data_IF_197172697246
#
_entry.id   IF_197172697246
#
_cell.length_a   1.000
_cell.length_b   1.000
_cell.length_c   1.000
_cell.angle_alpha   90.00
_cell.angle_beta   90.00
_cell.angle_gamma   90.00
#
_symmetry.space_group_name_H-M   'P 1'
#
loop_
_entity.id
_entity.type
_entity.pdbx_description
1 polymer ?
#
# COMPACT_ATOMS: atom_id res chain seq x y z
N UNK A 1 14.95 -43.62 48.87
CA UNK A 1 15.30 -42.35 48.33
C UNK A 1 15.76 -42.05 47.37
N UNK A 2 16.29 -42.89 46.52
CA UNK A 2 16.48 -42.50 45.43
C UNK A 2 15.40 -42.62 44.20
N UNK A 3 14.16 -43.30 44.42
CA UNK A 3 13.44 -43.38 43.39
C UNK A 3 12.25 -42.81 43.44
N UNK A 4 12.03 -42.24 44.46
CA UNK A 4 11.47 -40.42 44.55
C UNK A 4 11.94 -39.43 44.28
N UNK A 5 13.45 -39.88 43.95
CA UNK A 5 14.36 -38.56 43.15
C UNK A 5 13.76 -38.89 41.40
N UNK A 6 14.21 -39.98 40.98
CA UNK A 6 13.93 -40.27 39.79
C UNK A 6 12.60 -39.77 39.39
N UNK A 7 11.42 -40.10 40.18
CA UNK A 7 10.07 -40.19 40.16
C UNK A 7 9.67 -38.15 39.85
N UNK A 8 10.47 -37.04 40.56
CA UNK A 8 10.70 -36.13 40.47
C UNK A 8 10.78 -35.22 39.35
N UNK A 9 12.43 -36.01 39.21
CA UNK A 9 13.42 -35.47 37.47
C UNK A 9 12.08 -35.67 36.79
N UNK A 10 11.51 -37.02 36.15
CA UNK A 10 10.92 -37.07 35.60
C UNK A 10 9.69 -36.18 34.94
N UNK A 11 8.59 -35.92 36.31
CA UNK A 11 7.64 -35.04 36.23
C UNK A 11 8.16 -33.63 36.17
N UNK A 12 9.45 -33.58 36.43
CA UNK A 12 10.23 -31.98 35.58
C UNK A 12 9.99 -31.57 34.38
N UNK A 13 10.71 -33.22 33.85
CA UNK A 13 11.05 -33.26 32.57
C UNK A 13 9.94 -33.28 31.71
N UNK A 14 9.10 -33.72 32.02
CA UNK A 14 7.65 -33.71 31.54
C UNK A 14 6.95 -32.75 31.50
N UNK A 15 7.18 -31.88 32.71
CA UNK A 15 6.57 -30.00 32.61
C UNK A 15 7.28 -29.13 31.94
N UNK A 16 8.73 -29.79 31.50
CA UNK A 16 9.25 -28.71 30.26
C UNK A 16 8.44 -29.27 28.92
N UNK A 17 8.26 -30.16 28.35
CA UNK A 17 7.74 -30.12 27.15
C UNK A 17 6.60 -30.01 26.81
N UNK A 18 5.80 -29.16 28.02
CA UNK A 18 4.30 -28.86 27.47
C UNK A 18 4.15 -27.58 27.63
N UNK A 19 5.46 -26.63 26.97
CA UNK A 19 5.33 -25.50 27.32
C UNK A 19 6.06 -24.67 25.74
N UNK A 20 6.03 -25.73 24.81
CA UNK A 20 6.56 -25.19 23.51
C UNK A 20 5.36 -25.20 22.64
N UNK A 21 4.38 -24.63 23.43
CA UNK A 21 3.09 -23.97 22.60
C UNK A 21 3.52 -22.88 22.27
N UNK A 22 4.15 -22.72 20.38
CA UNK A 22 4.58 -21.54 19.99
C UNK A 22 3.19 -20.69 20.12
N UNK A 23 3.20 -19.38 20.90
CA UNK A 23 2.32 -18.32 20.90
C UNK A 23 1.95 -17.84 19.13
N UNK A 24 1.99 -18.32 18.39
CA UNK A 24 1.78 -17.36 17.39
C UNK A 24 1.27 -16.02 18.07
N UNK A 25 1.67 -15.13 17.67
CA UNK A 25 1.25 -13.86 18.07
C UNK A 25 -0.03 -14.18 16.58
N UNK A 26 -1.78 -14.17 16.89
CA UNK A 26 -1.94 -13.72 15.99
C UNK A 26 -2.34 -11.96 15.38
N UNK A 27 -1.56 -11.82 15.19
CA UNK A 27 -0.83 -10.02 14.87
C UNK A 27 -1.92 -10.36 13.55
N UNK A 28 -2.92 -9.60 13.91
CA UNK A 28 -3.99 -9.50 12.67
C UNK A 28 -3.24 -8.55 12.14
N UNK A 29 -2.53 -7.43 12.52
CA UNK A 29 -1.81 -6.74 11.17
C UNK A 29 -0.68 -7.17 10.56
N UNK A 30 -1.13 -6.99 9.76
CA UNK A 30 -0.64 -7.86 8.03
C UNK A 30 0.80 -6.88 8.30
N UNK A 31 1.91 -7.72 8.35
CA UNK A 31 3.31 -7.76 8.54
C UNK A 31 3.86 -6.37 7.89
N UNK A 32 3.09 -6.28 6.31
CA UNK A 32 3.48 -4.99 5.16
C UNK A 32 2.54 -4.20 5.53
N UNK A 33 1.63 -4.31 6.26
CA UNK A 33 0.70 -2.79 5.94
C UNK A 33 -0.21 -2.75 7.42
N UNK A 34 0.78 -2.79 8.67
CA UNK A 34 0.30 -2.22 10.27
C UNK A 34 -0.42 -1.44 10.67
N UNK A 35 -1.26 -0.33 9.25
CA UNK A 35 -2.29 0.92 9.46
C UNK A 35 -2.89 0.44 8.15
N UNK A 36 -3.60 -0.83 7.87
CA UNK A 36 -4.68 -0.88 6.76
C UNK A 36 -5.60 0.45 6.45
N UNK A 37 -6.02 0.50 5.30
CA UNK A 37 -6.85 1.28 5.59
C UNK A 37 -8.04 1.28 4.58
N UNK A 38 -9.24 1.56 4.73
CA UNK A 38 -10.44 1.04 3.87
C UNK A 38 -10.73 1.06 2.20
N UNK A 39 -9.77 1.73 2.03
CA UNK A 39 -9.35 1.69 0.53
C UNK A 39 -8.01 1.11 -0.14
N UNK A 40 -7.50 0.83 0.89
CA UNK A 40 -6.12 0.42 0.03
C UNK A 40 -6.43 -1.33 -0.68
N UNK A 41 -5.14 -1.26 -1.77
CA UNK A 41 -5.07 -1.98 -2.44
C UNK A 41 -4.34 -2.81 -2.58
N UNK A 42 -4.37 -4.52 -1.87
CA UNK A 42 -3.89 -5.32 -1.85
C UNK A 42 -2.96 -5.74 -3.24
N UNK A 43 -1.45 -6.04 -3.76
CA UNK A 43 -1.33 -7.11 -4.50
C UNK A 43 -0.37 -8.12 -3.90
N UNK A 44 -1.01 -9.27 -3.75
CA UNK A 44 -0.01 -10.50 -3.52
C UNK A 44 0.78 -10.94 -3.63
N UNK A 45 1.92 -10.90 -2.77
CA UNK A 45 3.45 -12.02 -3.49
C UNK A 45 3.29 -12.88 -2.73
N UNK A 46 4.10 -14.17 -3.36
CA UNK A 46 4.90 -15.35 -2.64
C UNK A 46 4.72 -15.54 -1.54
N UNK A 47 4.62 -16.28 -0.79
CA UNK A 47 5.00 -17.02 0.26
C UNK A 47 4.02 -15.67 1.53
N UNK A 48 2.83 -15.73 1.51
CA UNK A 48 1.61 -14.86 1.80
C UNK A 48 2.11 -13.62 2.05
N UNK A 49 3.03 -12.91 1.44
CA UNK A 49 3.67 -11.47 1.46
C UNK A 49 2.42 -10.73 0.69
N UNK A 50 2.45 -9.01 1.29
CA UNK A 50 1.68 -8.45 0.00
C UNK A 50 2.79 -6.51 -0.45
N UNK A 51 2.15 -6.41 -1.14
CA UNK A 51 2.10 -5.00 -1.44
C UNK A 51 1.02 -3.82 -1.61
N UNK A 52 0.75 -3.11 -0.87
CA UNK A 52 0.38 -2.50 -0.80
C UNK A 52 0.10 -0.94 -1.81
N UNK A 53 -0.98 -0.75 -1.91
CA UNK A 53 -0.80 0.50 -3.17
C UNK A 53 -2.19 1.44 -2.65
N UNK A 54 -2.20 2.67 -3.30
CA UNK A 54 -3.18 3.55 -3.23
C UNK A 54 -3.35 4.08 -4.57
N UNK A 55 -4.69 4.04 -4.89
CA UNK A 55 -4.77 4.82 -6.36
C UNK A 55 -5.55 6.03 -6.33
N UNK A 56 -4.99 6.58 -7.11
CA UNK A 56 -4.85 8.10 -7.77
C UNK A 56 -6.14 8.15 -8.80
N UNK A 57 -6.94 8.68 -9.32
CA UNK A 57 -8.03 9.09 -10.24
C UNK A 57 -7.91 10.94 -10.78
N UNK A 58 -7.86 10.10 -12.34
CA UNK A 58 -7.57 11.83 -12.99
C UNK A 58 -8.65 11.53 -13.71
N UNK A 59 -9.34 12.49 -14.40
CA UNK A 59 -10.58 12.55 -15.51
C UNK A 59 -10.15 12.54 -16.96
N UNK A 60 -10.08 11.53 -17.65
CA UNK A 60 -9.62 11.81 -19.23
C UNK A 60 -9.89 10.85 -20.02
N UNK A 61 -10.01 11.23 -21.30
CA UNK A 61 -10.30 10.67 -22.70
C UNK A 61 -10.03 9.55 -22.80
N UNK A 62 -8.24 9.36 -22.32
CA UNK A 62 -7.73 8.00 -22.88
C UNK A 62 -6.12 7.66 -22.18
N UNK A 63 -5.38 7.44 -22.23
CA UNK A 63 -4.14 6.51 -21.77
C UNK A 63 -3.06 7.39 -22.01
N UNK A 64 -3.73 8.53 -23.47
CA UNK A 64 -2.72 9.94 -23.92
C UNK A 64 -3.32 10.51 -23.77
N UNK A 65 -4.30 10.78 -23.06
CA UNK A 65 -4.87 12.47 -22.33
C UNK A 65 -3.84 13.24 -21.00
N UNK A 66 -3.03 13.56 -21.35
CA UNK A 66 -2.43 13.90 -20.03
C UNK A 66 -3.01 15.36 -19.58
N UNK A 67 -3.16 15.37 -17.95
CA UNK A 67 -3.69 16.81 -17.65
C UNK A 67 -2.55 17.12 -17.32
N UNK A 68 -2.87 18.72 -17.28
CA UNK A 68 -1.79 19.94 -16.86
C UNK A 68 -1.89 19.84 -15.11
N UNK A 69 -1.40 19.96 -14.30
CA UNK A 69 -1.29 20.36 -13.17
C UNK A 69 -0.03 21.29 -12.48
N UNK A 70 -0.48 21.72 -11.69
CA UNK A 70 0.26 23.03 -11.19
C UNK A 70 1.01 22.66 -9.64
N UNK A 71 1.92 22.84 -9.73
CA UNK A 71 2.71 22.11 -8.29
C UNK A 71 3.65 23.72 -7.82
N UNK A 72 3.49 23.47 -6.16
CA UNK A 72 4.88 24.08 -5.74
C UNK A 72 4.18 25.83 -5.64
N UNK A 73 4.43 26.71 -5.22
CA UNK A 73 4.10 27.76 -4.20
C UNK A 73 4.51 28.97 -5.37
N UNK A 74 3.04 29.82 -6.11
CA UNK A 74 4.14 30.88 -6.87
C UNK A 74 4.63 32.12 -5.87
N UNK A 75 6.01 31.88 -5.55
CA UNK A 75 6.12 33.37 -5.32
C UNK A 75 6.10 34.62 -5.72
N UNK A 76 6.11 35.22 -4.73
CA UNK A 76 6.27 36.80 -5.36
C UNK A 76 7.81 37.44 -5.00
N UNK A 77 7.98 38.19 -6.26
CA UNK A 77 9.20 38.93 -5.55
C UNK A 77 8.68 40.11 -4.50
N UNK A 78 10.23 39.97 -3.56
CA UNK A 78 10.05 39.90 -1.83
C UNK A 78 9.59 39.58 -0.92
N UNK A 79 8.94 38.10 -1.87
CA UNK A 79 8.27 36.89 -0.36
C UNK A 79 9.62 36.38 0.17
N UNK A 80 9.38 35.91 1.14
CA UNK A 80 10.18 35.10 1.90
C UNK A 80 10.14 33.68 1.66
N UNK A 81 11.36 33.40 0.71
CA UNK A 81 11.62 31.84 0.32
C UNK A 81 11.59 32.41 -1.43
N UNK A 82 11.46 33.53 -2.24
CA UNK A 82 11.54 33.57 -3.28
C UNK A 82 12.41 33.31 -4.00
N UNK A 83 13.52 33.54 -3.25
CA UNK A 83 14.83 33.24 -3.67
C UNK A 83 15.39 31.82 -3.63
N UNK A 84 14.12 31.09 -2.51
CA UNK A 84 14.14 29.31 -2.68
C UNK A 84 13.54 28.73 -3.50
N UNK A 85 12.61 29.06 -4.78
CA UNK A 85 11.52 29.19 -5.50
C UNK A 85 12.13 27.67 -6.34
N UNK A 86 13.72 27.66 -6.93
CA UNK A 86 14.03 26.60 -7.16
C UNK A 86 13.34 25.20 -6.80
N UNK A 87 13.52 25.70 -5.20
CA UNK A 87 13.17 24.08 -4.17
C UNK A 87 11.47 24.03 -4.31
N UNK A 88 10.64 24.92 -4.37
CA UNK A 88 9.24 24.79 -4.02
C UNK A 88 8.50 25.73 -4.72
N UNK A 89 8.72 26.38 -5.71
CA UNK A 89 8.40 27.57 -6.54
C UNK A 89 7.07 26.73 -7.75
N UNK A 90 6.28 27.61 -8.31
CA UNK A 90 5.31 26.73 -8.92
C UNK A 90 6.46 26.46 -10.66
N UNK A 91 5.61 25.19 -10.68
CA UNK A 91 6.10 24.13 -11.73
C UNK A 91 4.74 23.45 -12.75
N UNK A 92 4.31 23.50 -13.69
CA UNK A 92 3.58 22.95 -14.63
C UNK A 92 4.58 21.43 -14.78
N UNK A 93 3.60 20.37 -14.10
CA UNK A 93 3.47 19.40 -15.13
C UNK A 93 2.53 18.51 -15.42
N UNK A 94 2.57 17.35 -16.23
CA UNK A 94 1.42 16.69 -16.81
C UNK A 94 1.40 15.10 -16.14
N UNK A 95 -0.14 14.80 -15.93
CA UNK A 95 -0.32 13.10 -15.44
C UNK A 95 -1.25 12.32 -15.81
N UNK A 96 -1.10 11.39 -15.62
CA UNK A 96 -2.19 10.76 -16.74
C UNK A 96 -2.23 9.27 -15.80
N UNK A 97 -3.22 8.66 -15.93
CA UNK A 97 -4.20 7.84 -16.10
C UNK A 97 -4.16 6.42 -16.41
N UNK A 98 -3.43 5.52 -16.55
CA UNK A 98 -2.98 4.19 -17.45
C UNK A 98 -3.93 3.46 -17.45
N UNK A 99 -4.87 3.07 -16.54
CA UNK A 99 -6.06 2.03 -16.09
C UNK A 99 -7.38 2.82 -15.84
N UNK A 100 -8.30 1.82 -16.43
CA UNK A 100 -9.60 2.41 -16.47
C UNK A 100 -10.29 1.16 -15.69
N UNK A 101 -11.03 1.44 -14.98
CA UNK A 101 -11.86 0.11 -13.69
C UNK A 101 -12.41 -1.29 -14.58
N UNK A 102 -12.67 -1.40 -15.85
CA UNK A 102 -12.40 -2.54 -16.44
C UNK A 102 -11.02 -3.66 -16.61
N UNK A 103 -9.53 -2.85 -16.46
CA UNK A 103 -8.37 -2.95 -16.48
C UNK A 103 -8.41 -3.56 -15.09
N UNK A 104 -8.89 -3.68 -13.99
CA UNK A 104 -8.42 -4.01 -12.90
C UNK A 104 -8.82 -5.65 -12.82
N UNK A 105 -8.30 -6.25 -11.72
CA UNK A 105 -8.42 -7.19 -10.71
C UNK A 105 -10.24 -6.76 -11.05
N UNK A 106 -11.12 -8.33 -10.33
CA UNK A 106 -12.43 -8.40 -10.07
C UNK A 106 -12.60 -7.53 -8.25
N UNK A 107 -11.50 -7.94 -7.67
CA UNK A 107 -11.31 -7.48 -5.96
C UNK A 107 -11.21 -6.23 -5.63
N UNK A 108 -10.24 -5.66 -6.73
CA UNK A 108 -9.79 -3.63 -6.88
C UNK A 108 -11.31 -3.35 -7.17
N UNK A 109 -11.62 -3.76 -8.13
CA UNK A 109 -12.82 -3.29 -9.03
C UNK A 109 -13.87 -3.20 -7.66
N UNK A 110 -13.91 -3.82 -7.09
CA UNK A 110 -15.11 -4.12 -5.69
C UNK A 110 -14.62 -2.62 -4.62
N UNK A 111 -13.73 -2.59 -4.42
CA UNK A 111 -13.14 -1.62 -3.99
C UNK A 111 -12.82 0.07 -4.49
N UNK A 112 -12.24 -0.31 -5.47
CA UNK A 112 -12.49 1.30 -5.97
C UNK A 112 -13.71 1.91 -6.93
N UNK A 113 -14.49 0.94 -7.57
CA UNK A 113 -15.86 1.36 -7.94
C UNK A 113 -16.77 2.05 -7.64
N UNK A 114 -16.94 1.75 -6.35
CA UNK A 114 -17.95 2.74 -5.39
C UNK A 114 -17.07 3.90 -5.24
N UNK A 115 -16.21 4.28 -5.31
CA UNK A 115 -15.60 5.74 -4.13
C UNK A 115 -15.19 6.35 -5.74
N UNK A 116 -15.43 5.68 -7.14
CA UNK A 116 -15.03 6.81 -8.16
C UNK A 116 -15.88 7.73 -8.31
N UNK A 117 -15.75 9.15 -9.03
CA UNK A 117 -16.94 9.56 -9.16
C UNK A 117 -18.06 9.31 -10.50
N UNK A 118 -18.85 9.64 -10.00
CA UNK A 118 -19.90 9.55 -11.21
C UNK A 118 -19.92 10.77 -12.31
N UNK A 119 -19.55 9.88 -13.81
CA UNK A 119 -19.42 11.09 -14.84
C UNK A 119 -20.59 10.82 -15.53
N UNK A 120 -20.93 12.10 -16.16
CA UNK A 120 -22.16 12.53 -16.92
C UNK A 120 -21.98 11.90 -18.25
N UNK A 121 -22.98 11.28 -18.48
CA UNK A 121 -23.44 10.81 -20.14
C UNK A 121 -23.18 11.36 -21.09
N UNK A 122 -22.60 12.81 -21.27
CA UNK A 122 -22.49 13.93 -22.04
C UNK A 122 -20.66 14.15 -22.01
N UNK A 123 -20.30 14.01 -21.03
CA UNK A 123 -18.51 14.06 -20.62
C UNK A 123 -17.70 13.10 -21.17
N UNK A 124 -16.74 13.67 -22.16
CA UNK A 124 -16.18 12.62 -22.91
C UNK A 124 -15.03 11.72 -21.47
N UNK A 125 -14.82 12.54 -20.58
CA UNK A 125 -14.13 12.28 -19.56
C UNK A 125 -14.78 11.29 -18.57
N UNK A 126 -13.68 10.03 -18.12
CA UNK A 126 -14.06 9.02 -18.04
C UNK A 126 -12.80 9.33 -16.61
N UNK A 127 -12.96 8.23 -15.33
CA UNK A 127 -11.74 8.10 -14.40
C UNK A 127 -10.81 7.37 -15.06
N UNK A 128 -9.56 7.30 -14.90
CA UNK A 128 -8.78 6.52 -15.30
C UNK A 128 -7.18 7.12 -14.22
N UNK A 129 -6.46 5.94 -13.81
CA UNK A 129 -6.13 5.63 -12.47
C UNK A 129 -4.67 5.24 -12.78
N UNK A 130 -3.94 5.43 -11.71
CA UNK A 130 -2.91 4.97 -11.34
C UNK A 130 -2.54 4.72 -10.29
N UNK A 131 -1.58 4.17 -10.10
CA UNK A 131 -1.30 3.65 -8.72
C UNK A 131 0.07 3.74 -7.92
N UNK A 132 0.22 3.83 -6.56
CA UNK A 132 1.36 4.70 -5.90
C UNK A 132 1.30 3.38 -4.83
N UNK A 133 2.23 3.03 -4.83
CA UNK A 133 2.96 2.39 -3.38
C UNK A 133 2.78 2.56 -2.43
N UNK A 134 2.05 2.10 -1.52
CA UNK A 134 1.91 3.23 0.27
C UNK A 134 3.24 3.37 0.90
N UNK A 135 4.31 2.45 1.02
CA UNK A 135 5.61 2.64 1.30
C UNK A 135 6.52 1.94 -0.31
N UNK A 136 8.22 2.12 0.23
CA UNK A 136 8.73 1.42 -0.12
C UNK A 136 8.58 -0.29 -0.10
N UNK A 137 9.71 -0.47 -1.22
CA UNK A 137 9.65 -2.00 -1.47
C UNK A 137 10.74 -2.43 -0.31
N UNK A 138 10.35 -3.21 0.27
CA UNK A 138 11.26 -3.62 1.63
C UNK A 138 12.45 -4.90 1.03
N UNK A 139 13.21 -5.61 1.11
CA UNK A 139 14.06 -6.27 1.43
C UNK A 139 13.50 -7.52 0.96
N UNK A 140 12.33 -7.85 1.80
CA UNK A 140 11.81 -8.86 1.91
C UNK A 140 10.86 -9.18 1.03
N UNK A 141 9.96 -8.52 0.54
CA UNK A 141 9.24 -8.07 -1.03
C UNK A 141 9.74 -8.68 -1.78
N UNK A 142 11.18 -7.79 -1.76
CA UNK A 142 12.06 -8.20 -3.18
C UNK A 142 12.51 -9.43 -3.33
N UNK A 143 12.96 -10.25 -2.15
CA UNK A 143 13.48 -11.72 -2.10
C UNK A 143 12.36 -12.29 -2.63
N UNK A 144 11.14 -12.12 -2.15
CA UNK A 144 9.93 -13.12 -2.16
C UNK A 144 9.35 -13.18 -4.08
N UNK A 145 10.11 -12.06 -4.95
CA UNK A 145 9.57 -12.05 -6.29
C UNK A 145 10.80 -12.47 -6.87
N UNK A 146 11.98 -12.14 -6.86
CA UNK A 146 13.56 -12.04 -6.97
C UNK A 146 14.25 -13.11 -6.92
N UNK A 147 13.74 -13.91 -5.22
CA UNK A 147 14.51 -15.17 -5.43
C UNK A 147 14.14 -16.36 -5.52
#
# INVERSE_FOLDING_TARGET
MFELRRAALMLAIASLCVSSFSAFADDNDTLDNPKPLADDISLPLPCDGEMVFRYVYILAQGSLDDREINLGYPFSEGEAGYKQSFISGYRRDFINGQFTLKDLPGDWRKVIGPLLPKTDAGTPLKPMMYFIGKYEVTARQYAQVMS
#
